data_IF_462255442540
#
_entry.id   IF_462255442540
#
_cell.length_a   1.000
_cell.length_b   1.000
_cell.length_c   1.000
_cell.angle_alpha   90.00
_cell.angle_beta   90.00
_cell.angle_gamma   90.00
#
_symmetry.space_group_name_H-M   'P 1'
#
loop_
_entity.id
_entity.type
_entity.pdbx_description
1 polymer ?
#
# COMPACT_ATOMS: atom_id res chain seq x y z
N UNK A 1 41.27 -37.73 32.55
CA UNK A 1 40.41 -38.05 33.03
C UNK A 1 38.73 -37.54 31.76
N UNK A 2 39.05 -37.00 30.55
CA UNK A 2 38.26 -36.36 29.73
C UNK A 2 37.81 -37.65 28.65
N UNK A 3 38.28 -38.35 28.25
CA UNK A 3 38.02 -39.64 27.65
C UNK A 3 36.80 -40.69 27.78
N UNK A 4 36.97 -40.82 28.94
CA UNK A 4 35.62 -41.24 29.39
C UNK A 4 34.03 -41.10 29.48
N UNK A 5 34.18 -39.56 29.30
CA UNK A 5 32.96 -39.15 29.03
C UNK A 5 32.55 -39.06 27.47
N UNK A 6 33.04 -39.21 26.53
CA UNK A 6 32.88 -39.30 25.52
C UNK A 6 32.07 -40.18 24.67
N UNK A 7 32.46 -41.54 25.78
CA UNK A 7 31.62 -43.21 25.33
C UNK A 7 30.51 -42.98 26.04
N UNK A 8 30.01 -42.63 26.93
CA UNK A 8 28.89 -42.28 27.54
C UNK A 8 27.97 -41.57 27.32
N UNK A 9 28.51 -40.23 26.12
CA UNK A 9 27.03 -39.45 25.47
C UNK A 9 26.49 -40.16 24.38
N UNK A 10 27.80 -40.97 23.43
CA UNK A 10 27.52 -41.79 22.32
C UNK A 10 26.48 -42.74 22.36
N UNK A 11 26.58 -43.31 23.83
CA UNK A 11 25.18 -44.23 23.76
C UNK A 11 24.10 -43.96 24.13
N UNK A 12 24.24 -42.84 24.93
CA UNK A 12 22.88 -42.34 25.12
C UNK A 12 22.32 -41.98 23.98
N UNK A 13 22.75 -41.38 23.03
CA UNK A 13 22.46 -40.96 21.81
C UNK A 13 21.94 -41.94 21.11
N UNK A 14 21.81 -43.16 20.73
CA UNK A 14 21.92 -44.28 19.75
C UNK A 14 19.97 -44.81 21.11
N UNK A 15 20.54 -44.51 22.24
CA UNK A 15 19.33 -45.36 22.81
C UNK A 15 17.90 -44.34 22.63
N UNK A 16 17.82 -43.40 22.60
CA UNK A 16 17.31 -42.23 21.95
C UNK A 16 16.63 -42.49 20.36
N UNK A 17 17.98 -42.70 19.59
CA UNK A 17 17.28 -42.50 18.38
C UNK A 17 16.63 -44.19 18.24
N UNK A 18 16.75 -45.22 18.99
CA UNK A 18 16.34 -46.49 18.67
C UNK A 18 14.46 -46.60 19.41
N UNK A 19 14.44 -45.52 20.40
CA UNK A 19 13.08 -45.19 21.00
C UNK A 19 12.28 -44.64 20.10
N UNK A 20 12.98 -43.70 18.81
CA UNK A 20 11.83 -43.00 17.90
C UNK A 20 11.53 -43.65 16.75
N UNK A 21 12.25 -45.20 16.55
CA UNK A 21 11.71 -45.74 14.59
C UNK A 21 10.72 -46.65 15.25
N UNK A 22 10.30 -46.78 16.81
CA UNK A 22 8.85 -47.64 16.82
C UNK A 22 7.65 -47.39 16.72
N UNK A 23 7.27 -45.79 16.63
CA UNK A 23 6.02 -45.06 16.38
C UNK A 23 5.24 -44.45 15.37
N UNK A 24 5.70 -45.41 14.21
CA UNK A 24 5.22 -45.23 12.95
C UNK A 24 4.78 -47.25 12.28
N UNK A 25 3.05 -47.66 12.58
CA UNK A 25 2.59 -48.36 11.76
C UNK A 25 1.36 -48.09 11.43
N UNK A 26 0.34 -48.30 10.45
CA UNK A 26 -0.77 -48.24 10.28
C UNK A 26 -1.51 -49.45 9.99
N UNK A 27 -2.60 -49.58 10.32
CA UNK A 27 -3.24 -50.55 10.38
C UNK A 27 -4.85 -50.47 10.02
N UNK A 28 -5.13 -50.79 8.90
CA UNK A 28 -5.77 -50.99 7.67
C UNK A 28 -6.37 -52.82 7.70
N UNK A 29 -7.71 -53.12 8.06
CA UNK A 29 -8.41 -54.29 7.43
C UNK A 29 -9.63 -54.36 7.98
N UNK A 30 -10.24 -54.41 6.52
CA UNK A 30 -11.29 -54.92 5.71
C UNK A 30 -12.69 -55.40 6.37
N UNK A 31 -13.67 -54.69 5.66
CA UNK A 31 -15.28 -55.82 5.59
C UNK A 31 -15.84 -56.60 6.62
N UNK A 32 -17.45 -56.32 6.23
CA UNK A 32 -18.26 -56.63 5.28
C UNK A 32 -19.59 -56.24 6.05
N UNK A 33 -20.39 -56.15 4.91
CA UNK A 33 -21.71 -56.89 4.50
C UNK A 33 -22.88 -55.45 4.96
N UNK A 34 -23.45 -54.95 3.26
CA UNK A 34 -25.09 -55.70 2.89
C UNK A 34 -26.04 -54.72 3.63
N UNK A 35 -26.80 -54.05 2.48
CA UNK A 35 -28.03 -53.80 2.44
C UNK A 35 -28.67 -52.86 1.25
N UNK A 36 -29.22 -53.59 0.75
CA UNK A 36 -29.66 -53.14 -0.44
C UNK A 36 -31.11 -52.37 -0.58
N UNK A 37 -31.17 -51.27 -1.12
CA UNK A 37 -32.77 -51.01 -2.05
C UNK A 37 -33.16 -50.05 -3.30
N UNK A 38 -33.22 -50.11 -4.23
CA UNK A 38 -33.68 -49.55 -5.25
C UNK A 38 -34.91 -49.02 -5.09
N UNK A 39 -35.01 -47.65 -5.39
CA UNK A 39 -35.88 -47.09 -6.85
C UNK A 39 -36.25 -46.07 -7.39
N UNK A 40 -36.33 -45.79 -8.39
CA UNK A 40 -36.55 -44.58 -9.68
C UNK A 40 -37.77 -44.00 -9.68
N UNK A 41 -37.64 -42.96 -9.83
CA UNK A 41 -38.90 -42.02 -10.67
C UNK A 41 -39.64 -41.36 -9.81
N UNK A 42 -40.55 -40.40 -10.06
CA UNK A 42 -40.22 -39.57 -11.88
C UNK A 42 -41.00 -38.63 -11.46
N UNK A 43 -41.34 -37.28 -12.28
CA UNK A 43 -42.20 -36.25 -12.77
C UNK A 43 -43.45 -35.50 -11.85
N UNK A 44 -43.07 -34.08 -12.24
CA UNK A 44 -44.38 -33.49 -12.74
C UNK A 44 -45.27 -33.23 -11.41
N UNK A 45 -46.14 -32.18 -11.47
CA UNK A 45 -46.11 -30.45 -12.59
C UNK A 45 -47.42 -29.65 -11.35
N UNK A 46 -47.70 -28.44 -11.20
CA UNK A 46 -48.54 -27.66 -11.39
C UNK A 46 -49.35 -27.67 -10.52
N UNK A 47 -50.07 -26.33 -10.02
CA UNK A 47 -49.79 -24.87 -10.49
C UNK A 47 -51.28 -23.62 -9.64
N UNK A 48 -51.19 -22.61 -9.22
CA UNK A 48 -52.10 -21.50 -9.72
C UNK A 48 -52.52 -21.78 -7.95
N UNK A 49 -53.01 -20.47 -7.56
CA UNK A 49 -52.95 -18.95 -7.97
C UNK A 49 -53.79 -18.23 -7.21
N UNK A 50 -54.20 -17.19 -6.62
CA UNK A 50 -54.34 -16.05 -6.24
C UNK A 50 -55.80 -15.51 -5.13
N UNK A 51 -56.09 -14.54 -5.03
CA UNK A 51 -56.76 -13.90 -4.36
C UNK A 51 -56.42 -13.42 -3.15
N UNK A 52 -56.24 -12.28 -2.70
CA UNK A 52 -56.50 -10.82 -2.71
C UNK A 52 -57.82 -10.47 -1.90
N UNK A 53 -57.60 -9.06 -1.13
CA UNK A 53 -58.30 -8.11 -0.60
C UNK A 53 -59.08 -8.10 0.60
N UNK A 54 -58.86 -7.32 1.58
CA UNK A 54 -58.73 -5.82 1.42
C UNK A 54 -59.31 -5.29 2.23
N UNK A 55 -59.47 -3.60 3.03
CA UNK A 55 -60.31 -2.54 3.82
C UNK A 55 -60.46 -2.93 5.34
N UNK A 56 -60.28 -1.46 5.73
CA UNK A 56 -60.65 -0.53 5.84
C UNK A 56 -59.68 0.52 6.93
N UNK A 57 -60.12 1.85 6.72
CA UNK A 57 -59.07 2.93 8.15
C UNK A 57 -59.83 3.02 8.95
N UNK A 58 -59.37 3.83 9.69
CA UNK A 58 -59.20 4.99 10.49
C UNK A 58 -59.02 5.55 11.77
N UNK A 59 -57.99 6.64 11.85
CA UNK A 59 -57.52 7.97 12.40
C UNK A 59 -57.52 7.84 13.95
N UNK A 60 -56.70 8.46 14.60
CA UNK A 60 -56.34 9.19 15.45
C UNK A 60 -55.07 9.44 16.30
N UNK A 61 -54.34 10.55 15.83
CA UNK A 61 -52.70 11.08 16.39
C UNK A 61 -52.79 10.99 18.23
N UNK A 62 -51.54 10.35 18.19
CA UNK A 62 -50.42 11.25 19.36
C UNK A 62 -49.03 10.26 19.27
N UNK A 63 -48.10 11.68 18.85
CA UNK A 63 -46.92 11.79 19.54
C UNK A 63 -45.47 10.55 19.22
N UNK A 64 -44.95 11.02 18.50
CA UNK A 64 -43.42 10.70 18.97
C UNK A 64 -43.02 9.14 19.10
N UNK A 65 -42.47 8.50 17.99
CA UNK A 65 -41.74 7.46 17.98
C UNK A 65 -41.24 6.81 17.09
N UNK A 66 -40.00 6.20 16.46
CA UNK A 66 -39.65 5.39 15.04
C UNK A 66 -39.45 6.16 14.16
N UNK A 67 -37.98 6.70 13.98
CA UNK A 67 -37.14 6.50 12.61
C UNK A 67 -37.80 5.27 11.81
N UNK A 68 -38.80 6.22 10.51
CA UNK A 68 -38.85 5.61 9.35
C UNK A 68 -37.35 4.60 9.03
N UNK A 69 -37.12 3.62 9.36
CA UNK A 69 -36.23 2.85 8.41
C UNK A 69 -36.67 2.07 7.26
N UNK A 70 -36.68 3.14 6.44
CA UNK A 70 -36.69 2.45 5.02
C UNK A 70 -35.15 2.09 4.40
N UNK A 71 -35.45 0.65 4.16
CA UNK A 71 -33.95 -0.09 3.87
C UNK A 71 -33.52 -0.82 4.60
N UNK A 72 -34.75 -1.82 4.97
CA UNK A 72 -34.02 -3.71 5.16
C UNK A 72 -33.59 -3.99 4.39
N UNK A 73 -32.87 -3.40 3.45
CA UNK A 73 -31.75 -4.64 2.93
C UNK A 73 -29.79 -4.72 3.48
N UNK A 74 -29.91 -5.65 3.80
CA UNK A 74 -28.04 -5.30 4.54
C UNK A 74 -27.61 -5.40 3.57
N UNK A 75 -26.91 -3.87 2.77
CA UNK A 75 -26.16 -4.39 1.90
C UNK A 75 -24.84 -4.89 2.68
N UNK A 76 -24.57 -5.89 2.11
CA UNK A 76 -23.39 -6.49 2.44
C UNK A 76 -22.58 -6.08 1.37
N UNK A 77 -21.62 -5.05 1.16
CA UNK A 77 -20.62 -4.83 -0.51
C UNK A 77 -20.17 -6.28 -0.51
N UNK A 78 -19.86 -6.59 -1.46
CA UNK A 78 -18.71 -7.47 -1.77
C UNK A 78 -17.45 -6.62 -1.54
N UNK A 79 -16.49 -7.49 -1.13
CA UNK A 79 -15.55 -7.03 -0.43
C UNK A 79 -14.91 -6.18 -1.95
N UNK A 80 -14.73 -5.04 -2.61
CA UNK A 80 -14.48 -4.79 -3.92
C UNK A 80 -13.11 -3.61 -3.17
N UNK A 81 -12.41 -3.85 -3.44
CA UNK A 81 -10.66 -2.82 -3.13
C UNK A 81 -11.02 -1.34 -3.13
N UNK A 82 -11.96 -1.07 -3.80
CA UNK A 82 -12.37 0.22 -3.81
C UNK A 82 -13.04 0.92 -1.94
N UNK A 83 -14.08 -0.28 -1.84
CA UNK A 83 -14.68 0.02 -0.65
C UNK A 83 -13.95 0.09 0.35
N UNK A 84 -12.29 -0.78 0.80
CA UNK A 84 -11.23 -0.58 1.19
C UNK A 84 -11.21 0.45 1.61
N UNK A 85 -10.62 1.25 0.49
CA UNK A 85 -9.83 2.34 0.25
C UNK A 85 -10.63 3.00 0.92
N UNK A 86 -11.87 3.67 0.18
CA UNK A 86 -13.10 4.79 0.77
C UNK A 86 -12.90 4.67 2.67
N UNK A 87 -13.02 3.61 2.98
CA UNK A 87 -12.78 3.54 4.38
C UNK A 87 -11.56 4.05 4.88
N UNK A 88 -10.53 3.69 4.11
CA UNK A 88 -9.09 4.40 4.66
C UNK A 88 -9.04 6.13 4.36
N UNK A 89 -9.45 6.63 3.21
CA UNK A 89 -9.91 7.46 3.03
C UNK A 89 -10.92 8.89 3.54
N UNK A 90 -11.40 7.42 4.62
CA UNK A 90 -12.17 8.53 5.66
C UNK A 90 -11.15 9.25 6.43
N UNK A 91 -10.41 8.05 7.20
CA UNK A 91 -9.45 8.56 8.32
C UNK A 91 -8.13 9.49 7.68
N UNK A 92 -7.91 9.76 6.00
CA UNK A 92 -6.96 10.35 5.50
C UNK A 92 -7.97 11.76 5.46
N UNK A 93 -9.03 12.17 5.60
CA UNK A 93 -9.83 13.32 5.71
C UNK A 93 -10.18 13.92 6.78
N UNK A 94 -10.04 13.43 7.54
CA UNK A 94 -10.04 13.81 8.97
C UNK A 94 -9.55 15.52 9.21
N UNK A 95 -8.22 15.65 9.01
CA UNK A 95 -7.66 17.06 8.88
C UNK A 95 -8.65 18.73 8.49
N UNK A 96 -9.35 17.98 7.14
CA UNK A 96 -10.30 18.63 6.75
C UNK A 96 -11.59 18.62 7.02
N UNK A 97 -11.89 17.47 8.12
CA UNK A 97 -13.32 18.07 8.73
C UNK A 97 -13.34 18.29 10.30
N UNK A 98 -11.74 18.15 11.11
CA UNK A 98 -12.28 19.14 12.34
C UNK A 98 -11.96 20.54 12.20
N UNK A 99 -12.76 21.36 13.16
CA UNK A 99 -12.81 23.05 12.67
C UNK A 99 -11.55 23.29 13.73
N UNK A 100 -10.58 22.12 14.42
CA UNK A 100 -9.63 23.23 15.27
C UNK A 100 -8.22 22.93 14.23
N UNK A 101 -8.56 22.14 13.17
CA UNK A 101 -7.55 21.76 12.36
C UNK A 101 -7.25 23.06 11.44
N UNK A 102 -6.12 23.57 10.35
CA UNK A 102 -5.38 24.43 10.14
C UNK A 102 -6.57 23.75 8.34
N UNK A 103 -6.51 22.31 8.17
CA UNK A 103 -6.97 22.08 6.68
C UNK A 103 -8.15 22.26 6.50
N UNK A 104 -9.23 22.68 7.94
CA UNK A 104 -10.29 23.07 7.59
C UNK A 104 -10.86 23.21 6.58
N UNK A 105 -12.10 22.77 5.59
CA UNK A 105 -12.56 23.18 4.43
C UNK A 105 -14.03 23.69 5.06
N UNK A 106 -14.25 23.96 5.97
CA UNK A 106 -15.66 24.44 6.49
C UNK A 106 -16.40 23.58 6.22
N UNK A 107 -17.72 23.21 7.14
CA UNK A 107 -19.05 22.32 6.88
C UNK A 107 -19.57 22.11 5.31
N UNK A 108 -19.75 23.49 4.65
CA UNK A 108 -20.40 23.38 3.37
C UNK A 108 -19.68 22.28 2.77
N UNK A 109 -18.47 22.26 2.93
CA UNK A 109 -17.27 21.84 1.97
C UNK A 109 -17.61 20.45 2.38
N UNK A 110 -16.77 20.25 3.45
CA UNK A 110 -16.60 19.11 4.86
C UNK A 110 -18.05 18.00 4.37
N UNK A 111 -19.19 18.46 4.17
CA UNK A 111 -20.67 17.99 3.78
C UNK A 111 -20.57 17.16 2.07
N UNK A 112 -20.02 18.48 1.25
CA UNK A 112 -19.54 18.02 -0.13
C UNK A 112 -18.37 16.99 -0.04
N UNK A 113 -17.12 16.62 0.30
CA UNK A 113 -16.01 15.71 0.71
C UNK A 113 -16.76 14.41 1.14
N UNK A 114 -17.63 14.57 2.18
CA UNK A 114 -18.28 13.03 2.73
C UNK A 114 -19.28 12.67 1.35
N UNK A 115 -20.12 13.51 1.05
CA UNK A 115 -21.16 12.82 0.21
C UNK A 115 -19.94 12.46 -1.01
N UNK A 116 -19.20 13.11 -1.92
CA UNK A 116 -18.33 13.05 -3.11
C UNK A 116 -17.40 11.72 -2.89
N UNK A 117 -16.79 11.44 -1.97
CA UNK A 117 -15.56 10.65 -1.91
C UNK A 117 -16.37 9.21 -0.22
N UNK A 118 -17.05 9.53 0.32
CA UNK A 118 -16.90 8.62 1.50
C UNK A 118 -18.54 7.74 1.75
N UNK A 119 -19.65 8.84 0.58
CA UNK A 119 -20.72 8.16 0.60
C UNK A 119 -21.51 8.35 -0.72
N UNK A 120 -20.50 8.38 -1.84
CA UNK A 120 -20.80 8.04 -3.26
C UNK A 120 -21.38 7.14 -3.43
N UNK A 121 -22.52 7.16 -4.28
CA UNK A 121 -23.55 6.83 -5.12
C UNK A 121 -23.65 7.03 -5.93
N UNK A 122 -23.39 5.42 -6.95
CA UNK A 122 -23.04 5.12 -8.71
C UNK A 122 -21.79 5.21 -8.87
N UNK A 123 -20.86 4.80 -8.01
CA UNK A 123 -19.18 4.83 -8.55
C UNK A 123 -18.83 4.34 -9.84
N UNK A 124 -19.64 3.62 -10.40
CA UNK A 124 -19.25 3.38 -11.77
C UNK A 124 -19.80 4.34 -12.39
N UNK A 125 -20.47 5.49 -12.43
CA UNK A 125 -20.90 6.63 -13.39
C UNK A 125 -19.74 7.62 -13.29
N UNK A 126 -19.45 8.00 -14.86
CA UNK A 126 -18.51 8.97 -15.14
C UNK A 126 -18.39 10.30 -13.57
N UNK A 127 -17.37 11.00 -13.16
CA UNK A 127 -17.12 11.52 -12.83
C UNK A 127 -17.34 12.78 -13.16
N UNK A 128 -18.22 14.07 -12.87
CA UNK A 128 -18.58 15.54 -13.19
C UNK A 128 -17.57 16.07 -13.19
N UNK A 129 -17.28 17.05 -13.76
CA UNK A 129 -15.55 17.64 -14.28
C UNK A 129 -16.13 18.99 -12.94
N UNK A 130 -16.67 19.35 -12.84
CA UNK A 130 -17.05 20.11 -11.83
C UNK A 130 -16.61 19.89 -10.58
N UNK A 131 -17.28 18.70 -10.34
CA UNK A 131 -16.95 18.16 -8.68
C UNK A 131 -15.46 17.63 -9.12
N UNK A 132 -15.03 16.93 -9.91
CA UNK A 132 -13.43 16.52 -9.84
C UNK A 132 -12.77 18.07 -9.60
N UNK A 133 -13.07 18.82 -10.19
CA UNK A 133 -12.29 20.24 -9.81
C UNK A 133 -12.34 20.77 -8.69
N UNK A 134 -13.40 20.87 -7.99
CA UNK A 134 -13.70 21.17 -7.07
C UNK A 134 -12.63 20.21 -5.63
N UNK A 135 -13.11 18.83 -5.48
CA UNK A 135 -12.47 17.76 -5.22
C UNK A 135 -10.67 17.95 -5.32
N UNK A 136 -10.67 18.70 -6.44
CA UNK A 136 -8.62 18.78 -6.38
C UNK A 136 -8.56 20.17 -5.77
N UNK A 137 -9.42 21.13 -5.75
CA UNK A 137 -9.24 22.34 -4.88
C UNK A 137 -8.84 22.39 -3.90
N UNK A 138 -10.32 21.37 -2.94
CA UNK A 138 -10.18 21.28 -1.76
C UNK A 138 -9.12 20.40 -1.00
N UNK A 139 -8.89 19.72 -1.78
CA UNK A 139 -7.87 18.68 -0.95
C UNK A 139 -6.50 19.26 -1.48
N UNK A 140 -5.99 19.26 -2.37
CA UNK A 140 -4.49 19.71 -2.32
C UNK A 140 -4.18 21.64 -2.71
N UNK A 141 -5.37 22.15 -2.06
CA UNK A 141 -4.93 23.63 -1.57
C UNK A 141 -4.55 24.69 -2.89
N UNK A 142 -5.30 24.45 -3.86
CA UNK A 142 -5.56 25.09 -4.79
C UNK A 142 -6.28 26.93 -4.59
N UNK A 143 -5.35 27.97 -4.90
CA UNK A 143 -6.53 28.87 -4.13
C UNK A 143 -7.18 29.34 -5.23
N UNK A 144 -8.19 30.52 -5.52
CA UNK A 144 -9.17 31.37 -5.90
C UNK A 144 -8.43 31.44 -7.68
N UNK A 145 -7.05 32.28 -7.39
CA UNK A 145 -5.98 32.14 -8.33
C UNK A 145 -5.37 31.39 -9.20
N UNK A 146 -5.66 30.09 -8.73
CA UNK A 146 -5.09 28.39 -8.81
C UNK A 146 -6.02 27.76 -9.89
N UNK A 147 -7.63 28.37 -9.73
CA UNK A 147 -8.62 28.11 -10.01
C UNK A 147 -8.56 27.46 -11.64
N UNK A 148 -7.57 28.90 -12.50
CA UNK A 148 -7.40 29.05 -13.98
C UNK A 148 -6.44 27.89 -14.52
N UNK A 149 -5.86 26.94 -13.58
CA UNK A 149 -4.94 26.27 -13.67
C UNK A 149 -5.34 24.67 -13.91
N UNK A 150 -6.75 24.77 -12.95
CA UNK A 150 -7.29 23.47 -12.57
C UNK A 150 -8.02 23.53 -14.18
N UNK A 151 -9.09 24.78 -14.62
CA UNK A 151 -10.11 24.60 -16.09
C UNK A 151 -9.14 24.10 -16.80
N UNK A 152 -7.74 24.88 -17.01
CA UNK A 152 -6.96 25.26 -18.24
C UNK A 152 -6.56 23.10 -18.26
N UNK A 153 -6.66 22.59 -17.05
CA UNK A 153 -6.02 21.32 -16.94
C UNK A 153 -7.26 20.22 -16.71
N UNK A 154 -7.86 20.40 -16.70
CA UNK A 154 -9.45 19.81 -15.87
C UNK A 154 -10.37 19.97 -17.20
N UNK A 155 -11.34 20.94 -16.81
CA UNK A 155 -12.78 21.54 -17.81
C UNK A 155 -12.31 22.00 -19.38
N UNK A 156 -11.21 22.28 -19.76
CA UNK A 156 -11.00 22.59 -21.17
C UNK A 156 -10.85 21.57 -22.06
N UNK A 157 -10.87 19.96 -21.09
CA UNK A 157 -10.49 18.86 -22.16
C UNK A 157 -12.07 18.37 -21.68
N UNK A 158 -12.93 18.79 -20.98
CA UNK A 158 -14.31 18.15 -20.68
C UNK A 158 -15.25 18.05 -22.08
N UNK A 159 -15.33 17.22 -22.65
CA UNK A 159 -17.01 17.56 -23.35
C UNK A 159 -18.14 17.01 -22.73
N UNK A 160 -19.06 17.72 -22.75
CA UNK A 160 -20.74 17.43 -22.70
C UNK A 160 -20.55 17.57 -20.15
N UNK A 161 -19.68 18.22 -19.91
CA UNK A 161 -19.13 18.08 -18.74
C UNK A 161 -18.17 16.60 -17.84
N UNK A 162 -18.19 15.51 -18.87
CA UNK A 162 -17.36 14.27 -18.71
C UNK A 162 -15.90 14.33 -19.36
N UNK A 163 -15.00 14.26 -18.41
CA UNK A 163 -13.83 14.15 -18.66
C UNK A 163 -13.04 12.91 -19.47
N UNK A 164 -12.64 11.96 -20.45
CA UNK A 164 -11.87 11.11 -20.19
C UNK A 164 -10.62 10.91 -19.39
N UNK A 165 -10.43 9.54 -18.71
CA UNK A 165 -9.10 8.90 -18.16
C UNK A 165 -7.83 9.61 -18.08
N UNK A 166 -7.49 9.59 -19.80
CA UNK A 166 -6.22 10.41 -20.20
C UNK A 166 -5.92 11.97 -20.28
N UNK A 167 -7.06 12.90 -20.01
CA UNK A 167 -7.01 13.93 -19.50
C UNK A 167 -7.31 14.32 -18.01
N UNK A 168 -7.86 13.65 -17.17
CA UNK A 168 -7.96 13.41 -16.00
C UNK A 168 -6.78 12.79 -15.32
N UNK A 169 -6.02 12.11 -15.76
CA UNK A 169 -4.76 11.85 -15.33
C UNK A 169 -3.46 12.54 -15.75
N UNK A 170 -3.57 12.94 -16.96
CA UNK A 170 -2.70 13.78 -17.48
C UNK A 170 -2.72 15.36 -16.65
N UNK A 171 -3.27 15.74 -16.73
CA UNK A 171 -4.19 17.29 -15.91
C UNK A 171 -3.88 17.22 -14.30
N UNK A 172 -4.07 16.11 -13.89
CA UNK A 172 -4.10 16.01 -12.35
C UNK A 172 -2.38 15.64 -12.01
N UNK A 173 -1.76 15.57 -12.73
CA UNK A 173 -0.56 15.13 -12.76
C UNK A 173 0.37 16.42 -12.95
N UNK A 174 -0.36 17.35 -13.95
CA UNK A 174 0.05 18.73 -14.44
C UNK A 174 0.21 19.62 -12.95
N UNK A 175 -1.34 19.39 -12.62
CA UNK A 175 -1.48 20.34 -10.92
C UNK A 175 -0.97 19.82 -9.75
N UNK A 176 -0.79 18.74 -9.75
CA UNK A 176 0.01 18.09 -8.29
C UNK A 176 1.92 18.84 -8.47
N UNK A 177 2.29 18.57 -10.00
CA UNK A 177 3.53 18.83 -10.00
C UNK A 177 4.00 20.23 -9.03
N UNK A 178 2.61 21.50 -9.24
CA UNK A 178 2.75 22.84 -9.03
C UNK A 178 2.84 23.07 -7.48
N UNK A 179 2.04 21.89 -6.96
CA UNK A 179 2.11 21.73 -5.13
C UNK A 179 2.93 21.03 -4.38
N UNK A 180 3.47 19.75 -5.25
CA UNK A 180 4.21 18.58 -5.16
C UNK A 180 5.46 18.93 -5.62
N UNK A 181 6.66 18.51 -5.02
CA UNK A 181 7.90 18.52 -5.55
C UNK A 181 8.07 17.17 -6.48
N UNK A 182 7.17 16.80 -7.27
CA UNK A 182 7.34 15.93 -8.15
C UNK A 182 9.00 16.28 -8.93
N UNK A 183 9.65 15.11 -8.37
CA UNK A 183 10.59 15.15 -9.36
C UNK A 183 10.20 14.12 -10.33
N UNK A 184 9.37 14.45 -11.50
CA UNK A 184 9.13 13.57 -12.54
C UNK A 184 10.76 12.60 -12.90
N UNK A 185 10.72 11.71 -13.03
CA UNK A 185 11.95 11.06 -13.36
C UNK A 185 12.23 10.98 -14.68
N UNK A 186 13.23 11.45 -15.43
CA UNK A 186 13.23 11.37 -17.04
C UNK A 186 13.23 9.72 -17.94
N UNK A 187 11.59 9.47 -17.59
CA UNK A 187 11.43 8.20 -18.06
C UNK A 187 11.88 8.00 -19.28
N UNK A 188 12.94 7.66 -19.41
CA UNK A 188 13.59 7.43 -20.69
C UNK A 188 13.47 6.65 -21.73
N UNK A 189 12.93 7.08 -23.10
CA UNK A 189 12.07 7.04 -24.28
C UNK A 189 12.66 5.53 -24.38
N UNK A 190 13.55 4.70 -23.86
CA UNK A 190 14.17 3.45 -24.15
C UNK A 190 12.91 2.07 -23.72
N UNK A 191 11.95 2.44 -22.39
CA UNK A 191 11.35 1.71 -21.78
C UNK A 191 10.21 1.79 -22.64
N UNK A 192 9.82 0.49 -23.61
CA UNK A 192 8.62 0.60 -24.59
C UNK A 192 7.52 0.35 -23.80
N UNK A 193 6.77 1.66 -23.83
CA UNK A 193 5.90 2.37 -22.99
C UNK A 193 4.51 1.34 -22.59
N UNK A 194 4.63 0.25 -24.01
CA UNK A 194 3.67 -0.57 -24.35
C UNK A 194 3.58 -1.84 -23.24
N UNK A 195 5.31 -2.01 -22.59
CA UNK A 195 5.10 -3.15 -21.61
C UNK A 195 4.49 -2.96 -20.50
N UNK A 196 4.29 -1.96 -20.17
CA UNK A 196 3.87 -1.63 -18.88
C UNK A 196 2.69 -1.25 -18.64
N UNK A 197 1.72 -0.33 -19.68
CA UNK A 197 0.52 0.31 -19.91
C UNK A 197 0.35 -0.33 -21.54
N UNK A 198 -0.59 -1.45 -21.33
CA UNK A 198 -0.82 -2.53 -22.73
C UNK A 198 -1.70 -1.43 -23.84
N UNK A 199 -2.01 -0.53 -23.57
CA UNK A 199 -3.14 0.30 -23.89
C UNK A 199 -2.73 1.36 -24.32
N UNK A 200 -1.35 1.97 -23.62
CA UNK A 200 -0.99 3.56 -23.33
C UNK A 200 -1.22 4.30 -25.20
N UNK A 201 -0.39 3.26 -26.01
CA UNK A 201 -0.55 3.79 -26.98
C UNK A 201 -2.16 4.41 -27.77
N UNK A 202 -3.12 3.83 -27.66
CA UNK A 202 -4.23 4.46 -27.81
C UNK A 202 -4.49 5.95 -27.10
N UNK A 203 -3.44 6.63 -25.82
CA UNK A 203 -3.57 7.90 -25.40
C UNK A 203 -3.22 8.86 -26.38
N UNK A 204 -3.48 10.05 -26.66
CA UNK A 204 -2.73 11.52 -26.77
C UNK A 204 -1.41 11.08 -26.71
N UNK A 205 -0.25 11.12 -27.61
CA UNK A 205 0.95 10.86 -27.35
C UNK A 205 1.61 12.09 -26.24
N UNK A 206 1.00 13.61 -26.18
CA UNK A 206 1.58 14.43 -25.89
C UNK A 206 0.77 14.32 -23.96
N UNK A 207 -0.12 13.00 -23.70
CA UNK A 207 -0.89 12.65 -22.39
C UNK A 207 0.01 11.51 -21.78
N UNK A 208 0.75 10.73 -22.53
CA UNK A 208 1.25 9.07 -22.30
C UNK A 208 2.30 9.48 -21.17
N UNK A 209 3.14 9.99 -21.03
CA UNK A 209 4.06 10.25 -19.82
C UNK A 209 3.51 10.57 -18.72
N UNK A 210 2.58 11.52 -19.03
CA UNK A 210 2.09 12.06 -17.45
C UNK A 210 1.26 11.02 -16.83
N UNK A 211 0.40 10.17 -17.77
CA UNK A 211 0.10 8.31 -17.38
C UNK A 211 0.89 7.75 -16.99
N UNK A 212 1.43 7.70 -17.82
CA UNK A 212 2.78 6.64 -17.15
C UNK A 212 3.79 6.93 -15.83
N UNK A 213 3.72 8.15 -15.56
CA UNK A 213 4.62 8.78 -14.27
C UNK A 213 3.56 8.28 -12.97
N UNK A 214 1.92 8.80 -13.59
CA UNK A 214 0.63 8.56 -12.60
C UNK A 214 0.72 7.29 -11.74
N UNK A 215 1.09 6.11 -13.09
CA UNK A 215 1.51 4.58 -12.84
C UNK A 215 2.50 3.96 -12.19
N UNK A 216 3.54 4.72 -12.27
CA UNK A 216 4.79 4.52 -11.37
C UNK A 216 4.92 5.13 -10.43
N UNK A 217 4.00 6.08 -9.89
CA UNK A 217 3.91 6.64 -8.43
C UNK A 217 2.88 5.86 -7.98
N UNK A 218 2.35 5.25 -8.69
CA UNK A 218 0.91 4.29 -7.54
C UNK A 218 -0.41 5.06 -7.77
N UNK A 219 -0.24 6.19 -8.58
CA UNK A 219 -1.53 7.17 -8.36
C UNK A 219 -2.60 6.58 -9.11
N UNK A 220 -2.63 5.40 -10.35
CA UNK A 220 -3.62 4.90 -11.05
C UNK A 220 -4.91 4.16 -10.06
N UNK A 221 -6.29 4.07 -10.51
CA UNK A 221 -6.81 3.42 -9.67
C UNK A 221 -6.83 2.22 -9.92
N UNK A 222 -7.61 1.48 -8.88
CA UNK A 222 -8.05 0.21 -8.75
C UNK A 222 -8.54 -0.42 -9.75
N UNK A 223 -8.89 0.26 -10.72
CA UNK A 223 -9.29 -1.16 -11.99
C UNK A 223 -8.02 -1.28 -12.90
N UNK A 224 -6.56 -0.11 -12.53
CA UNK A 224 -5.26 -0.75 -13.32
C UNK A 224 -4.73 -2.21 -12.75
N UNK A 225 -5.23 -2.66 -11.25
CA UNK A 225 -3.96 -3.22 -10.56
C UNK A 225 -4.05 -4.85 -11.24
N UNK A 226 -5.12 -5.07 -11.95
CA UNK A 226 -5.34 -6.54 -12.52
C UNK A 226 -4.57 -6.82 -14.26
N UNK A 227 -4.94 -5.81 -14.51
CA UNK A 227 -4.39 -5.56 -16.32
C UNK A 227 -3.55 -5.26 -17.14
N UNK A 228 -3.15 -4.34 -16.32
CA UNK A 228 -2.38 -2.93 -17.05
C UNK A 228 -3.24 -2.56 -17.96
N UNK A 229 -4.29 -1.98 -17.77
CA UNK A 229 -5.49 -1.32 -19.11
C UNK A 229 -5.67 -0.16 -18.42
N UNK A 230 -5.05 0.79 -19.23
CA UNK A 230 -5.35 2.11 -18.58
C UNK A 230 -6.68 2.73 -19.19
N UNK A 231 -7.10 2.19 -20.21
CA UNK A 231 -8.44 2.11 -21.36
C UNK A 231 -8.51 4.29 -21.55
N UNK A 232 -7.85 4.41 -22.15
CA UNK A 232 -7.52 6.29 -22.13
C UNK A 232 -8.43 6.98 -22.51
N UNK A 233 -9.60 6.49 -23.15
CA UNK A 233 -10.62 7.36 -24.01
C UNK A 233 -11.91 7.08 -22.78
N UNK A 234 -12.39 6.44 -22.31
CA UNK A 234 -12.95 5.73 -21.19
C UNK A 234 -13.28 7.11 -20.29
N UNK A 235 -14.59 7.55 -19.96
CA UNK A 235 -14.74 8.67 -19.19
C UNK A 235 -14.23 8.39 -17.66
N UNK A 236 -13.56 8.93 -16.95
CA UNK A 236 -12.96 8.64 -15.56
C UNK A 236 -14.39 8.39 -15.19
N UNK A 237 -14.76 7.20 -14.06
CA UNK A 237 -15.92 6.79 -13.31
C UNK A 237 -15.61 7.68 -11.70
N UNK A 238 -16.39 8.04 -11.36
CA UNK A 238 -16.20 8.16 -9.62
C UNK A 238 -15.38 7.13 -8.78
N UNK A 239 -15.54 6.54 -9.01
CA UNK A 239 -15.26 5.59 -8.36
C UNK A 239 -13.36 5.25 -8.62
N UNK A 240 -13.31 5.52 -9.87
CA UNK A 240 -11.71 5.86 -9.73
C UNK A 240 -10.98 6.60 -9.55
N UNK A 241 -12.01 8.30 -9.39
CA UNK A 241 -11.57 9.03 -9.12
C UNK A 241 -11.20 9.01 -7.63
N UNK A 242 -12.06 8.37 -6.73
CA UNK A 242 -11.88 8.00 -5.53
C UNK A 242 -10.71 7.18 -5.00
N UNK A 243 -10.39 6.59 -5.17
CA UNK A 243 -9.18 5.49 -5.62
C UNK A 243 -7.78 6.17 -5.85
N UNK A 244 -8.08 6.79 -7.16
CA UNK A 244 -7.13 8.32 -7.44
C UNK A 244 -6.61 8.92 -6.24
N UNK A 245 -7.23 9.65 -6.04
CA UNK A 245 -7.38 10.78 -4.86
C UNK A 245 -7.17 10.42 -3.31
N UNK A 246 -7.45 8.84 -2.99
CA UNK A 246 -6.79 7.82 -1.65
C UNK A 246 -5.56 7.77 -2.30
N UNK A 247 -4.78 7.14 -3.38
CA UNK A 247 -3.30 6.71 -3.73
C UNK A 247 -2.60 8.00 -3.50
N UNK A 248 -2.89 9.25 -3.65
CA UNK A 248 -2.36 10.64 -4.17
C UNK A 248 -2.39 11.09 -2.29
N UNK A 249 -3.28 10.91 -1.78
CA UNK A 249 -3.51 11.25 -0.23
C UNK A 249 -2.65 10.55 0.46
N UNK A 250 -2.33 9.27 0.41
CA UNK A 250 -1.59 8.51 1.38
C UNK A 250 -0.17 8.40 0.64
N UNK A 251 0.04 8.75 -0.13
CA UNK A 251 1.38 9.18 -0.19
C UNK A 251 2.21 10.33 -0.18
N UNK A 252 1.03 11.60 0.05
CA UNK A 252 1.91 13.20 -0.05
C UNK A 252 1.37 13.70 1.24
N UNK A 253 -0.29 13.26 1.80
CA UNK A 253 -1.20 13.56 3.11
C UNK A 253 -1.43 14.81 2.67
N UNK A 254 -1.77 16.01 3.29
CA UNK A 254 -2.38 17.35 3.15
C UNK A 254 -1.40 18.21 2.52
N UNK A 255 -1.65 18.82 1.59
CA UNK A 255 -0.70 20.03 1.31
C UNK A 255 -0.22 20.81 2.46
N UNK A 256 1.34 21.25 2.27
CA UNK A 256 2.08 22.05 2.90
C UNK A 256 1.13 23.53 2.84
N UNK A 257 0.79 24.03 4.52
CA UNK A 257 0.16 24.76 3.92
C UNK A 257 1.41 26.49 4.19
N UNK A 258 1.09 27.14 2.91
CA UNK A 258 1.38 28.76 2.80
C UNK A 258 1.87 29.25 4.06
N UNK A 259 3.08 29.20 4.92
CA UNK A 259 3.23 29.79 5.81
C UNK A 259 3.21 31.07 6.25
N UNK A 260 1.50 31.01 7.30
CA UNK A 260 2.16 32.28 7.93
C UNK A 260 1.63 31.54 9.30
N UNK A 261 3.15 31.56 9.79
CA UNK A 261 3.34 32.14 11.61
C UNK A 261 2.47 30.60 12.38
N UNK A 262 3.30 29.82 12.97
CA UNK A 262 3.72 29.36 14.68
C UNK A 262 2.84 28.99 15.32
N UNK A 263 2.78 27.22 15.48
CA UNK A 263 3.44 26.95 16.85
C UNK A 263 3.33 25.66 17.42
N UNK A 264 4.50 24.78 17.59
CA UNK A 264 5.04 23.79 18.14
C UNK A 264 3.71 23.30 19.77
N UNK A 265 3.25 22.34 20.01
CA UNK A 265 3.30 21.56 20.99
C UNK A 265 2.70 20.08 20.98
N UNK A 266 3.50 19.26 21.50
CA UNK A 266 3.34 18.68 21.88
C UNK A 266 2.30 17.29 21.62
N UNK A 267 2.80 15.92 21.55
CA UNK A 267 1.88 14.42 21.24
C UNK A 267 1.85 14.30 22.74
N UNK A 268 0.09 13.52 22.86
CA UNK A 268 0.44 11.99 23.87
C UNK A 268 -0.18 10.89 23.43
N UNK A 269 -0.23 10.15 23.76
CA UNK A 269 -0.60 8.60 22.76
C UNK A 269 -1.96 7.82 23.89
N UNK A 270 -2.20 7.30 22.84
CA UNK A 270 -3.35 6.27 23.21
C UNK A 270 -3.86 5.42 22.46
N UNK A 271 -3.31 4.08 21.27
CA UNK A 271 -3.97 3.29 20.68
C UNK A 271 -5.43 2.71 20.61
N UNK A 272 -5.91 2.79 19.09
CA UNK A 272 -6.79 1.72 18.51
C UNK A 272 -6.70 1.50 17.22
N UNK A 273 -6.10 0.48 16.54
CA UNK A 273 -5.84 0.09 15.21
C UNK A 273 -5.71 1.25 13.84
N UNK A 274 -4.24 2.18 14.47
CA UNK A 274 -4.07 2.96 13.57
C UNK A 274 -3.40 2.60 12.56
N UNK A 275 -3.72 2.73 11.05
CA UNK A 275 -3.43 2.40 9.61
C UNK A 275 -1.93 2.63 9.93
N UNK A 276 -0.61 2.06 9.47
CA UNK A 276 0.41 2.30 9.37
C UNK A 276 1.10 3.43 8.47
N UNK A 277 1.23 4.36 9.43
CA UNK A 277 1.64 5.75 8.31
C UNK A 277 2.97 6.41 8.26
N UNK A 278 2.95 7.41 7.37
CA UNK A 278 4.48 8.08 7.85
C UNK A 278 4.80 8.98 8.75
N UNK A 279 4.19 9.42 9.52
CA UNK A 279 4.54 9.51 10.90
C UNK A 279 4.89 8.27 12.17
N UNK A 280 4.54 7.03 11.59
CA UNK A 280 4.33 5.80 12.47
C UNK A 280 6.01 5.66 12.07
N UNK A 281 6.35 6.02 10.57
CA UNK A 281 7.30 5.64 10.26
C UNK A 281 8.65 6.59 10.38
N UNK A 282 8.30 7.71 10.84
CA UNK A 282 9.14 8.81 11.28
C UNK A 282 9.19 8.76 12.89
N UNK A 283 8.26 8.31 13.54
CA UNK A 283 8.42 8.46 15.08
C UNK A 283 9.21 7.56 15.56
N UNK A 284 9.26 6.23 14.47
CA UNK A 284 9.71 4.60 15.14
C UNK A 284 11.43 4.93 14.73
N UNK A 285 11.84 5.84 13.81
CA UNK A 285 13.22 6.11 13.52
C UNK A 285 13.78 7.38 14.30
N UNK A 286 13.07 8.25 14.67
CA UNK A 286 13.47 9.11 15.26
C UNK A 286 13.44 8.77 17.22
N UNK A 287 12.20 8.60 17.81
CA UNK A 287 12.57 7.44 18.85
C UNK A 287 13.49 7.03 19.16
N UNK A 288 14.41 5.98 17.97
CA UNK A 288 15.39 5.03 18.09
C UNK A 288 16.41 6.18 18.28
N UNK A 289 16.57 7.23 17.16
CA UNK A 289 17.56 7.74 17.34
C UNK A 289 18.13 8.73 18.64
N UNK A 290 16.78 9.05 19.35
CA UNK A 290 16.98 9.52 20.50
C UNK A 290 17.34 8.86 21.71
N UNK A 291 17.05 7.89 21.51
CA UNK A 291 17.73 6.53 22.56
C UNK A 291 18.67 6.55 22.72
N UNK A 292 19.31 6.08 21.29
CA UNK A 292 21.10 6.05 20.84
C UNK A 292 21.85 7.44 21.31
N UNK A 293 21.49 8.77 20.67
CA UNK A 293 21.97 9.52 21.36
C UNK A 293 22.13 9.77 22.81
N UNK A 294 21.00 9.68 23.52
CA UNK A 294 21.18 9.91 25.05
C UNK A 294 21.92 8.38 25.96
N UNK A 295 22.37 7.29 25.11
CA UNK A 295 22.90 6.17 25.48
C UNK A 295 24.42 6.09 25.31
N UNK A 296 25.36 5.85 26.67
CA UNK A 296 26.70 6.05 26.84
C UNK A 296 27.24 4.79 26.61
N UNK A 297 26.87 4.15 26.09
CA UNK A 297 27.24 2.42 25.49
C UNK A 297 28.06 2.92 24.00
N UNK A 298 29.21 2.09 23.80
CA UNK A 298 30.04 1.83 22.86
C UNK A 298 29.35 1.42 21.51
N UNK A 299 28.34 0.49 21.94
CA UNK A 299 27.47 -0.31 21.06
C UNK A 299 26.65 0.40 20.26
N UNK A 300 25.95 1.43 21.11
CA UNK A 300 24.57 1.78 20.96
C UNK A 300 24.99 3.28 19.47
N UNK A 301 26.39 4.00 20.42
CA UNK A 301 27.24 5.49 19.50
C UNK A 301 27.73 4.30 18.15
N UNK A 302 28.12 3.14 18.47
CA UNK A 302 28.36 2.64 16.67
C UNK A 302 26.76 2.26 15.49
N UNK A 303 25.94 1.88 16.61
CA UNK A 303 24.27 1.72 15.74
C UNK A 303 24.10 3.64 15.24
N UNK A 304 24.45 3.99 16.49
CA UNK A 304 24.12 5.78 15.35
C UNK A 304 24.78 6.01 14.71
N UNK A 305 26.22 5.77 14.83
CA UNK A 305 27.03 6.16 13.76
C UNK A 305 26.87 5.76 12.46
N UNK A 306 26.74 4.73 12.61
CA UNK A 306 25.66 3.74 11.02
C UNK A 306 25.09 4.32 10.46
N UNK A 307 23.57 4.74 11.44
CA UNK A 307 22.29 5.40 10.79
C UNK A 307 22.86 6.94 10.44
N UNK A 308 23.16 7.46 11.12
CA UNK A 308 23.65 9.12 10.90
C UNK A 308 24.20 9.03 8.86
N UNK A 309 25.20 7.94 9.07
CA UNK A 309 25.88 8.03 7.46
C UNK A 309 24.97 7.53 6.52
N UNK A 310 24.15 6.42 7.07
CA UNK A 310 22.82 6.59 6.03
C UNK A 310 22.47 7.69 5.58
N UNK A 311 21.73 8.41 6.62
CA UNK A 311 20.85 9.50 7.20
C UNK A 311 21.49 10.22 6.10
N UNK A 312 23.17 10.31 6.12
CA UNK A 312 23.97 11.78 5.18
C UNK A 312 23.98 11.15 4.00
N UNK A 313 24.26 10.09 3.41
CA UNK A 313 23.71 9.77 2.45
C UNK A 313 22.26 9.85 1.56
N UNK A 314 21.64 9.52 1.77
CA UNK A 314 19.95 9.95 1.60
C UNK A 314 19.83 11.47 1.78
N UNK A 315 20.45 12.06 2.64
CA UNK A 315 20.29 13.57 1.98
C UNK A 315 21.27 14.37 1.78
N UNK A 316 22.26 13.71 0.96
CA UNK A 316 23.25 14.79 0.02
C UNK A 316 22.56 14.76 -1.20
N UNK A 317 21.34 14.41 -1.67
CA UNK A 317 20.69 14.90 -3.06
C UNK A 317 20.02 15.28 -2.32
N UNK A 318 19.68 16.67 -3.29
CA UNK A 318 19.16 18.11 -2.72
C UNK A 318 17.75 17.34 -2.89
N UNK A 319 16.85 16.32 -2.80
CA UNK A 319 15.47 15.88 -3.38
C UNK A 319 15.02 15.72 -1.77
N UNK A 320 13.33 16.61 -1.71
CA UNK A 320 12.48 16.16 -0.73
C UNK A 320 12.73 14.77 0.22
N UNK A 321 12.58 14.74 1.94
CA UNK A 321 12.61 13.68 2.15
C UNK A 321 11.23 12.78 1.89
N UNK A 322 10.46 12.72 1.11
CA UNK A 322 9.79 11.78 0.14
C UNK A 322 10.11 11.17 -0.94
N UNK A 323 11.89 11.74 -1.85
CA UNK A 323 12.30 11.32 -2.64
C UNK A 323 12.35 9.79 -2.38
N UNK A 324 12.82 8.74 -4.00
CA UNK A 324 12.71 7.82 -4.21
C UNK A 324 14.49 7.70 -4.25
N UNK A 325 14.76 6.09 -3.06
CA UNK A 325 16.42 5.88 -3.01
C UNK A 325 16.69 5.25 -4.82
N UNK A 326 17.87 6.02 -4.90
CA UNK A 326 18.48 5.67 -6.15
C UNK A 326 19.38 4.48 -5.56
N UNK A 327 20.15 3.63 -6.66
CA UNK A 327 20.53 2.93 -6.47
C UNK A 327 21.79 3.02 -6.41
N UNK A 328 22.33 4.01 -6.98
CA UNK A 328 23.56 4.72 -6.22
C UNK A 328 23.73 4.76 -5.34
N UNK A 329 22.90 5.48 -4.28
CA UNK A 329 22.65 5.96 -2.58
C UNK A 329 22.24 4.50 -2.15
N UNK A 330 22.24 3.53 -2.64
CA UNK A 330 21.79 2.27 -1.90
C UNK A 330 23.30 1.85 -1.96
N UNK A 331 23.88 1.72 -2.74
CA UNK A 331 25.44 1.20 -3.27
C UNK A 331 26.46 1.51 -2.24
N UNK A 332 25.96 3.18 -2.05
CA UNK A 332 27.50 3.82 -1.52
C UNK A 332 26.97 3.58 0.07
N UNK A 333 25.43 3.62 0.79
CA UNK A 333 24.83 2.54 2.34
C UNK A 333 25.32 1.53 2.06
N UNK A 334 25.31 0.59 1.47
CA UNK A 334 25.54 -0.70 1.56
C UNK A 334 27.54 -0.69 1.85
N UNK A 335 28.15 0.18 0.91
CA UNK A 335 29.62 -0.24 0.86
C UNK A 335 29.95 0.98 2.37
N UNK A 336 29.42 2.08 2.56
CA UNK A 336 29.97 3.43 3.66
C UNK A 336 29.20 2.81 5.23
N UNK A 337 28.25 2.88 5.26
CA UNK A 337 27.83 2.21 6.50
C UNK A 337 27.24 0.75 6.84
N UNK A 338 27.39 -0.42 6.15
CA UNK A 338 27.22 -1.63 6.36
C UNK A 338 29.01 -2.60 5.76
N UNK A 339 30.40 -1.91 5.18
CA UNK A 339 31.28 -2.40 5.35
C UNK A 339 31.28 -3.47 4.16
N UNK A 340 30.75 -3.01 3.32
CA UNK A 340 30.35 -4.31 2.09
C UNK A 340 31.33 -3.79 1.15
N UNK A 341 31.96 -4.85 0.30
CA UNK A 341 33.10 -4.86 -0.80
C UNK A 341 32.26 -4.21 -2.06
N UNK A 342 32.75 -3.35 -2.66
CA UNK A 342 32.26 -2.58 -3.83
C UNK A 342 32.26 -3.62 -5.01
N UNK A 343 32.46 -4.37 -5.22
CA UNK A 343 32.51 -5.71 -6.24
C UNK A 343 31.74 -6.39 -5.98
N UNK A 344 31.28 -7.01 -4.92
CA UNK A 344 29.93 -7.89 -4.48
C UNK A 344 29.06 -6.65 -4.56
N UNK A 345 28.69 -5.38 -4.28
CA UNK A 345 27.31 -4.78 -4.65
C UNK A 345 27.19 -4.57 -5.88
N UNK A 346 28.26 -4.05 -7.06
CA UNK A 346 28.40 -3.85 -8.59
C UNK A 346 27.39 -5.22 -8.95
N UNK A 347 28.32 -6.47 -8.40
CA UNK A 347 27.64 -7.69 -9.44
C UNK A 347 26.10 -8.40 -9.05
N UNK A 348 25.79 -7.20 -8.12
CA UNK A 348 24.35 -7.42 -7.43
C UNK A 348 23.31 -6.48 -8.22
N UNK A 349 23.75 -5.89 -8.00
CA UNK A 349 23.46 -4.24 -8.85
C UNK A 349 23.46 -4.23 -10.54
N UNK A 350 24.41 -4.38 -10.94
CA UNK A 350 24.59 -4.62 -12.69
C UNK A 350 23.89 -4.69 -13.46
N UNK A 351 22.45 -5.37 -13.13
CA UNK A 351 21.61 -6.28 -13.60
C UNK A 351 20.71 -5.00 -13.73
N UNK A 352 20.57 -3.76 -13.11
CA UNK A 352 19.19 -3.47 -12.70
C UNK A 352 19.12 -1.87 -13.81
N UNK A 353 18.36 -2.46 -14.42
CA UNK A 353 18.12 -1.70 -15.88
C UNK A 353 17.62 0.49 -15.19
N UNK A 354 16.98 0.16 -14.59
CA UNK A 354 16.47 1.46 -13.53
C UNK A 354 17.30 1.94 -12.58
N UNK A 355 17.80 3.00 -12.02
CA UNK A 355 18.58 3.34 -11.29
C UNK A 355 17.66 3.69 -9.94
N UNK A 356 17.05 3.11 -9.60
CA UNK A 356 15.95 3.16 -8.43
C UNK A 356 15.91 1.71 -7.58
N UNK A 357 15.65 1.98 -6.30
CA UNK A 357 15.51 1.32 -5.31
C UNK A 357 14.44 1.08 -4.91
N UNK A 358 14.16 -0.61 -5.57
CA UNK A 358 12.63 -0.99 -5.07
C UNK A 358 12.82 -2.19 -3.98
N UNK A 359 11.17 -2.18 -3.34
CA UNK A 359 11.74 -3.34 -2.29
C UNK A 359 12.12 -4.89 -2.62
N UNK A 360 12.06 -4.88 -4.08
CA UNK A 360 12.34 -6.62 -4.35
C UNK A 360 14.17 -6.57 -4.60
N UNK A 361 13.98 -5.19 -5.12
CA UNK A 361 15.94 -4.94 -5.37
C UNK A 361 16.67 -5.06 -3.37
N UNK A 362 15.50 -4.39 -2.69
CA UNK A 362 16.02 -4.39 -1.13
C UNK A 362 15.72 -5.49 -1.02
N UNK A 363 15.23 -6.18 -0.81
CA UNK A 363 15.08 -7.83 -0.07
C UNK A 363 16.46 -8.78 -0.92
N UNK A 364 16.52 -8.36 -2.47
CA UNK A 364 18.07 -9.34 -2.79
C UNK A 364 19.04 -8.62 -2.13
N UNK A 365 19.65 -7.37 -2.28
CA UNK A 365 20.45 -6.92 -1.58
C UNK A 365 21.28 -7.72 0.04
N UNK A 366 20.03 -7.16 0.80
CA UNK A 366 20.13 -7.71 2.15
C UNK A 366 20.43 -9.65 1.87
N UNK A 367 19.45 -9.90 1.39
CA UNK A 367 19.64 -11.76 1.76
C UNK A 367 20.81 -12.07 0.66
N UNK A 368 21.36 -11.57 -0.62
CA UNK A 368 22.32 -11.92 -1.40
C UNK A 368 23.78 -11.55 -0.44
N UNK A 369 23.60 -10.72 -0.34
CA UNK A 369 25.10 -10.18 0.56
C UNK A 369 25.03 -11.02 2.16
N UNK A 370 26.19 -11.54 2.09
CA UNK A 370 26.78 -12.50 2.80
C UNK A 370 26.58 -11.50 4.94
N UNK A 371 27.30 -10.45 4.55
CA UNK A 371 27.53 -9.70 5.64
C UNK A 371 26.20 -9.03 6.11
N UNK A 372 25.25 -8.55 5.47
CA UNK A 372 23.67 -8.66 6.03
C UNK A 372 23.05 -9.48 6.29
N UNK A 373 23.34 -10.69 5.66
CA UNK A 373 22.58 -12.08 6.04
C UNK A 373 23.20 -12.89 7.03
N UNK A 374 24.53 -12.65 7.46
CA UNK A 374 24.43 -13.66 8.55
C UNK A 374 24.19 -13.16 10.03
N UNK A 375 23.43 -12.48 10.47
CA UNK A 375 22.84 -11.75 11.04
C UNK A 375 21.29 -11.83 11.74
N UNK A 376 20.84 -12.40 9.90
CA UNK A 376 19.43 -12.46 9.93
C UNK A 376 19.05 -14.26 10.10
N UNK A 377 17.75 -14.34 10.88
CA UNK A 377 18.05 -15.79 10.79
C UNK A 377 17.77 -16.51 9.68
N UNK A 378 18.86 -17.33 9.13
CA UNK A 378 18.52 -18.20 7.80
C UNK A 378 17.43 -19.58 8.31
N UNK A 379 15.90 -18.80 8.23
CA UNK A 379 15.47 -20.03 8.08
C UNK A 379 15.12 -20.11 6.92
N UNK A 380 14.46 -20.97 6.15
CA UNK A 380 13.88 -21.64 5.04
C UNK A 380 12.29 -21.06 4.91
N UNK A 381 11.82 -20.46 4.08
CA UNK A 381 10.42 -20.27 4.58
C UNK A 381 9.90 -21.28 4.15
N UNK A 382 8.83 -21.58 5.62
CA UNK A 382 7.55 -22.74 5.56
C UNK A 382 6.62 -22.25 4.28
N UNK A 383 6.06 -23.06 3.67
CA UNK A 383 5.10 -22.72 2.94
C UNK A 383 4.11 -22.01 3.70
N UNK A 384 3.73 -22.45 4.96
CA UNK A 384 2.63 -21.37 5.56
C UNK A 384 3.21 -19.93 5.54
N UNK A 385 4.77 -19.80 6.23
CA UNK A 385 4.83 -18.39 5.67
C UNK A 385 5.13 -17.59 4.76
N UNK A 386 5.37 -18.19 2.99
CA UNK A 386 5.20 -17.85 2.09
C UNK A 386 3.35 -17.82 1.91
N UNK A 387 2.54 -18.35 2.29
CA UNK A 387 1.28 -18.18 1.90
C UNK A 387 0.59 -17.16 2.17
N UNK A 388 1.25 -17.05 3.99
CA UNK A 388 0.76 -15.65 4.78
C UNK A 388 1.44 -14.62 4.05
N UNK A 389 2.55 -14.31 3.44
CA UNK A 389 3.35 -13.37 2.88
C UNK A 389 2.25 -12.77 1.45
N UNK A 390 2.06 -13.98 0.82
CA UNK A 390 1.34 -13.63 -0.76
C UNK A 390 -0.26 -13.30 -0.40
N UNK A 391 -0.68 -13.51 0.64
CA UNK A 391 -2.01 -12.97 1.53
C UNK A 391 -2.18 -11.83 2.05
N UNK A 392 -0.78 -11.40 2.10
CA UNK A 392 -0.70 -10.18 2.75
C UNK A 392 -0.12 -8.93 2.01
N UNK A 393 0.73 -9.29 0.90
CA UNK A 393 1.32 -8.45 0.22
C UNK A 393 0.59 -8.49 -1.27
N UNK A 394 -0.21 -7.23 -1.49
CA UNK A 394 -0.33 -7.38 -2.94
C UNK A 394 0.60 -7.58 -3.89
N UNK A 395 0.18 -8.11 -5.22
CA UNK A 395 1.19 -8.42 -6.50
C UNK A 395 2.42 -9.01 -5.66
N UNK A 396 2.50 -10.11 -4.70
CA UNK A 396 3.30 -10.45 -4.42
C UNK A 396 4.11 -11.61 -5.70
N UNK A 397 3.52 -12.53 -5.77
CA UNK A 397 3.55 -12.77 -7.43
C UNK A 397 4.30 -12.39 -8.39
N UNK A 398 4.43 -11.00 -8.16
CA UNK A 398 5.50 -10.42 -8.92
C UNK A 398 6.95 -9.78 -8.74
N UNK A 399 7.58 -10.24 -7.58
CA UNK A 399 8.67 -10.29 -6.96
C UNK A 399 9.53 -11.54 -7.74
N UNK A 400 10.83 -11.10 -8.39
CA UNK A 400 11.53 -11.41 -9.33
C UNK A 400 11.89 -12.92 -8.07
N UNK A 401 12.49 -13.10 -6.77
CA UNK A 401 12.43 -14.30 -5.91
C UNK A 401 11.57 -14.04 -4.97
N UNK A 402 10.45 -14.48 -4.70
CA UNK A 402 9.11 -14.82 -3.74
C UNK A 402 9.78 -15.56 -2.23
N UNK A 403 10.49 -15.74 -2.75
CA UNK A 403 11.16 -16.95 -1.65
C UNK A 403 11.88 -15.67 -0.76
N UNK A 404 12.79 -14.81 -1.35
CA UNK A 404 13.59 -14.13 -0.79
C UNK A 404 12.71 -12.94 -0.72
N UNK A 405 11.75 -12.80 -1.30
CA UNK A 405 10.30 -11.48 -1.06
C UNK A 405 10.02 -12.13 0.26
N UNK A 406 9.24 -13.23 0.79
CA UNK A 406 8.52 -13.42 1.94
C UNK A 406 9.78 -13.56 2.75
N UNK A 407 10.98 -13.89 2.61
CA UNK A 407 11.94 -13.36 4.02
C UNK A 407 11.92 -12.27 4.57
N UNK A 408 12.08 -11.12 3.49
CA UNK A 408 11.86 -10.22 3.91
C UNK A 408 10.59 -9.60 4.54
N UNK A 409 9.82 -9.99 4.65
CA UNK A 409 8.28 -9.96 5.46
C UNK A 409 8.28 -10.62 6.98
N UNK A 410 8.96 -11.84 6.86
CA UNK A 410 9.10 -12.72 8.05
C UNK A 410 10.26 -12.32 8.88
N UNK A 411 11.08 -11.62 8.18
CA UNK A 411 12.08 -11.14 8.97
C UNK A 411 11.42 -9.81 9.74
N UNK A 412 10.95 -8.86 9.07
CA UNK A 412 9.85 -8.20 10.20
C UNK A 412 10.57 -6.47 9.48
N UNK A 413 11.19 -6.60 8.46
CA UNK A 413 12.15 -5.65 8.12
C UNK A 413 11.20 -4.43 7.49
N UNK A 414 10.35 -4.87 6.96
CA UNK A 414 8.82 -4.40 6.24
C UNK A 414 7.46 -4.43 7.08
N UNK A 415 7.46 -4.63 7.97
CA UNK A 415 6.34 -4.74 9.09
C UNK A 415 5.52 -2.67 9.20
N UNK A 416 4.59 -3.42 9.42
CA UNK A 416 3.62 -2.00 8.85
C UNK A 416 3.60 -1.53 7.20
N UNK A 417 5.13 -1.54 6.75
CA UNK A 417 5.35 -0.94 5.54
C UNK A 417 4.25 -2.04 4.17
N UNK A 418 4.37 -3.19 4.72
CA UNK A 418 3.48 -3.65 3.65
C UNK A 418 1.72 -2.97 4.28
N UNK A 419 1.35 -2.88 4.89
CA UNK A 419 -0.02 -2.10 4.96
C UNK A 419 -0.17 -0.98 4.24
N UNK A 420 0.76 -0.30 3.92
CA UNK A 420 0.69 1.07 3.29
C UNK A 420 0.14 0.80 2.04
N UNK A 421 -1.10 1.24 1.62
CA UNK A 421 -1.66 1.12 -0.18
C UNK A 421 -1.11 1.24 -1.13
N UNK A 422 -1.08 0.59 -1.96
CA UNK A 422 -0.21 0.82 -3.20
C UNK A 422 1.25 -0.10 -2.89
N UNK A 423 1.11 -0.44 -1.92
CA UNK A 423 2.51 -1.39 -1.14
C UNK A 423 2.42 -2.83 -2.46
N UNK A 424 3.68 -2.75 -3.27
CA UNK A 424 4.13 -3.99 -4.28
C UNK A 424 5.47 -4.08 -3.81
N UNK A 425 5.97 -5.82 -4.61
CA UNK A 425 7.57 -5.88 -4.63
C UNK A 425 8.30 -5.13 -5.57
N UNK A 426 7.38 -4.38 -6.58
CA UNK A 426 7.98 -3.20 -7.28
C UNK A 426 7.94 -1.71 -7.12
N UNK A 427 7.18 -1.36 -5.78
CA UNK A 427 7.02 0.22 -5.48
C UNK A 427 9.02 0.51 -5.43
N UNK A 428 8.69 1.72 -5.79
CA UNK A 428 10.18 2.18 -5.13
C UNK A 428 10.15 2.50 -3.88
N UNK A 429 11.34 2.38 -3.18
CA UNK A 429 11.50 2.58 -1.42
C UNK A 429 12.07 4.68 -1.66
N UNK A 430 10.71 4.54 -0.96
CA UNK A 430 11.52 6.25 -0.89
C UNK A 430 12.20 6.22 0.89
N UNK A 431 13.07 7.81 0.57
CA UNK A 431 13.98 7.77 1.63
C UNK A 431 13.71 7.62 3.36
N UNK A 432 12.00 7.89 3.44
CA UNK A 432 11.62 7.81 4.98
C UNK A 432 11.48 6.28 5.27
N UNK A 433 11.18 5.57 4.73
CA UNK A 433 10.84 3.81 4.38
C UNK A 433 12.01 3.39 4.36
N UNK A 434 13.32 3.50 3.29
CA UNK A 434 14.98 2.91 3.68
C UNK A 434 15.36 3.42 5.06
N UNK A 435 15.19 4.46 5.51
CA UNK A 435 15.73 4.71 6.64
C UNK A 435 15.64 3.74 8.01
N UNK A 436 13.82 3.28 8.09
CA UNK A 436 13.21 3.16 8.60
C UNK A 436 13.92 1.36 8.86
N UNK A 437 13.87 0.89 7.60
CA UNK A 437 14.46 -0.27 6.69
C UNK A 437 15.80 -0.71 7.42
N UNK A 438 16.74 0.81 7.07
CA UNK A 438 18.01 0.63 7.57
C UNK A 438 18.23 0.68 9.27
N UNK A 439 17.52 1.03 9.95
CA UNK A 439 17.62 1.00 10.75
C UNK A 439 17.19 -0.56 11.84
N UNK A 440 16.29 -0.95 11.12
CA UNK A 440 15.81 -2.27 11.48
C UNK A 440 16.64 -3.42 11.59
N UNK A 441 17.78 -2.96 9.92
CA UNK A 441 18.98 -3.95 9.88
C UNK A 441 19.84 -3.62 10.74
N UNK A 442 20.03 -2.33 11.22
CA UNK A 442 21.23 -2.01 12.00
C UNK A 442 20.83 -2.76 13.53
N UNK A 443 19.24 -2.93 13.59
CA UNK A 443 18.97 -3.76 14.99
C UNK A 443 19.31 -5.25 15.31
N UNK A 444 19.32 -6.00 13.96
CA UNK A 444 18.96 -7.20 13.56
C UNK A 444 20.98 -7.59 13.52
N UNK A 445 21.91 -6.91 13.00
CA UNK A 445 22.94 -6.99 12.78
C UNK A 445 23.58 -6.52 14.06
#
# INVERSE_FOLDING_TARGET
MFIKYKRILTIIGIIFFLAFQTSCAPQNYMENNMGTVKSDTVTNEHTITDSITEVTENHSLDLHSSYIEIFSEKFEPEASSLYEEINMLGKLLTPYFDPENPHFVGESNKKFLENSLLYALNVNEPIIVEDLEKLVHLLFGFNEKDMKLIDKYLSDFAEDGIIERQYAFSGLMKLLSTKYPLQMQEIHEEIELSNVISDIEQADEANRLSILEAHCLGFTDYTMENENLFRPTDPLSKGEAISTIYHILVSFGPPVLDEAQTQENEVSPQTADEAYCVENIIEEYTSWERRLNSSKQSRDQKKLDKFLKAKYILNTENISPTGHVSLSNWAEILNETFEMDPESIEELLSDEQSNILTYEIFSISVYNLPELNRNLKLQNITDKELNEASNKIAQFETARDTDIFARLYVSGLIDGLYQIPGFTPQRPVNKTEALLMIKRLIEKI
#
